data_IF_323869313891
#
_entry.id   IF_323869313891
#
_cell.length_a   1.000
_cell.length_b   1.000
_cell.length_c   1.000
_cell.angle_alpha   90.00
_cell.angle_beta   90.00
_cell.angle_gamma   90.00
#
_symmetry.space_group_name_H-M   'P 1'
#
loop_
_entity.id
_entity.type
_entity.pdbx_description
1 polymer ?
#
# COMPACT_ATOMS: atom_id res chain seq x y z
N UNK A 1 1.70 -1.39 -4.40
CA UNK A 1 3.37 -1.77 -4.69
C UNK A 1 3.69 -1.80 -3.58
N UNK A 2 4.46 -0.66 -3.56
CA UNK A 2 5.79 -0.81 -2.34
C UNK A 2 5.25 -0.73 -0.91
N UNK A 3 4.21 -0.49 -0.82
CA UNK A 3 3.64 -0.86 0.93
C UNK A 3 3.42 -2.31 0.92
N UNK A 4 3.29 -2.99 -0.09
CA UNK A 4 3.15 -4.36 0.15
C UNK A 4 3.72 -5.46 -0.17
N UNK A 5 5.33 -5.05 -1.17
CA UNK A 5 6.69 -5.44 -1.18
C UNK A 5 6.94 -5.19 -0.14
N UNK A 6 7.41 -4.19 0.74
CA UNK A 6 8.55 -3.58 1.22
C UNK A 6 8.55 -4.17 2.35
N UNK A 7 7.63 -5.27 3.03
CA UNK A 7 7.81 -6.01 4.04
C UNK A 7 8.80 -7.02 3.96
N UNK A 8 8.26 -7.62 2.70
CA UNK A 8 9.26 -8.77 2.33
C UNK A 8 10.66 -8.49 1.77
N UNK A 9 10.70 -7.13 1.29
CA UNK A 9 12.03 -6.44 1.03
C UNK A 9 13.03 -7.02 2.28
N UNK A 10 12.50 -6.38 3.90
CA UNK A 10 13.15 -6.50 5.62
C UNK A 10 13.15 -8.19 5.66
N UNK A 11 12.04 -8.71 5.23
CA UNK A 11 11.62 -10.46 5.15
C UNK A 11 13.50 -10.89 4.61
N UNK A 12 13.60 -10.81 3.72
CA UNK A 12 14.69 -11.66 2.81
C UNK A 12 16.14 -10.72 3.46
N UNK A 13 16.14 -9.82 3.68
CA UNK A 13 16.98 -9.02 4.12
C UNK A 13 18.01 -9.83 5.59
N UNK A 14 16.53 -10.42 6.58
CA UNK A 14 16.88 -11.10 7.82
C UNK A 14 17.53 -12.70 7.29
N UNK A 15 16.38 -12.94 6.29
CA UNK A 15 17.12 -14.55 5.97
C UNK A 15 18.42 -14.70 5.26
N UNK A 16 18.72 -13.41 4.73
CA UNK A 16 19.96 -13.82 4.28
C UNK A 16 21.04 -13.57 5.31
N UNK A 17 21.05 -12.49 6.02
CA UNK A 17 21.81 -12.10 7.29
C UNK A 17 21.96 -13.26 8.22
N UNK A 18 20.83 -13.91 8.54
CA UNK A 18 20.96 -15.18 8.94
C UNK A 18 21.56 -16.75 8.10
N UNK A 19 21.58 -16.56 7.36
CA UNK A 19 22.19 -17.67 6.13
C UNK A 19 23.28 -17.29 6.52
N UNK A 20 23.77 -15.94 5.87
CA UNK A 20 25.00 -15.79 6.30
C UNK A 20 26.32 -16.01 7.66
N UNK A 21 25.39 -15.78 8.88
CA UNK A 21 26.02 -16.35 9.75
C UNK A 21 25.85 -17.61 10.43
N UNK A 22 24.92 -18.67 9.63
CA UNK A 22 25.14 -19.91 9.62
C UNK A 22 26.09 -20.53 8.73
N UNK A 23 26.40 -20.16 8.12
CA UNK A 23 27.69 -20.61 7.07
C UNK A 23 29.09 -20.01 7.87
N UNK A 24 28.86 -19.28 8.29
CA UNK A 24 30.77 -18.60 8.89
C UNK A 24 30.75 -19.76 9.75
N UNK A 25 29.25 -20.34 11.19
CA UNK A 25 29.33 -21.30 11.75
C UNK A 25 29.67 -22.56 11.40
N UNK A 26 29.31 -22.76 10.18
CA UNK A 26 29.18 -24.04 9.57
C UNK A 26 31.04 -24.46 9.02
N UNK A 27 31.47 -23.60 8.93
CA UNK A 27 32.79 -23.37 8.38
C UNK A 27 33.81 -23.48 8.61
N UNK A 28 33.24 -22.64 10.63
CA UNK A 28 34.39 -22.72 11.72
C UNK A 28 34.52 -23.72 12.97
N UNK A 29 33.12 -24.61 12.42
CA UNK A 29 32.49 -25.65 13.68
C UNK A 29 32.36 -25.00 14.93
N UNK A 30 32.15 -23.70 15.01
CA UNK A 30 32.37 -23.46 16.59
C UNK A 30 30.97 -22.32 16.76
N UNK A 31 29.98 -22.58 17.38
CA UNK A 31 28.76 -22.24 18.12
C UNK A 31 29.12 -21.31 18.66
N UNK A 32 28.72 -20.51 18.85
CA UNK A 32 29.08 -19.44 20.29
C UNK A 32 27.99 -18.43 20.21
N UNK A 33 27.51 -18.02 21.05
CA UNK A 33 26.21 -17.14 21.18
C UNK A 33 27.08 -15.06 21.05
N UNK A 34 28.43 -15.11 20.75
CA UNK A 34 28.82 -14.01 20.51
C UNK A 34 29.06 -14.13 18.98
N UNK A 35 28.81 -15.42 18.07
CA UNK A 35 28.94 -15.10 16.85
C UNK A 35 27.83 -15.23 16.27
N UNK A 36 26.62 -14.92 16.78
CA UNK A 36 25.26 -15.22 16.49
C UNK A 36 24.41 -13.87 16.60
N UNK A 37 25.09 -13.46 17.88
CA UNK A 37 24.11 -12.29 18.40
C UNK A 37 24.28 -10.86 17.55
N UNK A 38 25.23 -10.35 16.90
CA UNK A 38 25.60 -9.32 15.85
C UNK A 38 24.55 -9.70 14.75
N UNK A 39 24.77 -10.66 13.97
CA UNK A 39 23.91 -10.99 13.07
C UNK A 39 22.63 -11.22 13.00
N UNK A 40 22.10 -11.47 14.33
CA UNK A 40 20.82 -11.49 14.41
C UNK A 40 20.26 -9.85 15.20
N UNK A 41 20.68 -8.93 15.73
CA UNK A 41 21.10 -7.95 15.41
C UNK A 41 20.45 -6.96 14.16
N UNK A 42 21.54 -7.47 13.28
CA UNK A 42 21.20 -6.71 12.23
C UNK A 42 19.91 -7.00 11.21
N UNK A 43 19.79 -8.56 11.36
CA UNK A 43 18.20 -8.86 10.90
C UNK A 43 16.83 -8.00 11.14
N UNK A 44 17.12 -8.37 12.70
CA UNK A 44 15.82 -7.50 13.27
C UNK A 44 15.58 -5.64 12.55
N UNK A 45 16.71 -4.95 12.92
CA UNK A 45 17.09 -3.97 11.44
C UNK A 45 16.32 -3.81 10.52
N UNK A 46 16.63 -4.86 9.64
CA UNK A 46 16.12 -5.06 8.00
C UNK A 46 14.99 -5.36 8.24
N UNK A 47 14.09 -6.10 8.93
CA UNK A 47 13.01 -6.08 9.26
C UNK A 47 11.76 -4.46 9.60
N UNK A 48 12.49 -4.11 10.44
CA UNK A 48 12.29 -2.72 11.20
C UNK A 48 12.53 -1.78 9.96
N UNK A 49 13.09 -1.61 8.83
CA UNK A 49 13.39 -0.81 8.01
C UNK A 49 12.26 -0.96 6.84
N UNK A 50 12.06 -2.31 6.34
CA UNK A 50 10.87 -2.82 5.50
C UNK A 50 9.47 -1.96 6.16
N UNK A 51 9.54 -2.46 7.54
CA UNK A 51 7.98 -1.79 8.17
C UNK A 51 8.09 0.23 7.99
N UNK A 52 9.17 0.41 8.25
CA UNK A 52 9.60 1.63 7.83
C UNK A 52 8.75 2.09 6.93
N UNK A 53 9.27 1.46 5.67
CA UNK A 53 8.83 2.06 4.16
C UNK A 53 7.58 1.19 4.14
N UNK A 54 6.73 0.66 4.62
CA UNK A 54 5.73 0.13 4.06
C UNK A 54 4.14 1.15 4.42
N UNK A 55 4.43 0.95 5.64
CA UNK A 55 3.34 1.88 7.04
C UNK A 55 3.42 3.47 5.96
N UNK A 56 4.04 4.30 5.62
CA UNK A 56 3.97 5.40 4.97
C UNK A 56 3.32 5.09 3.51
N UNK A 57 4.10 4.42 2.91
CA UNK A 57 3.68 4.10 1.56
C UNK A 57 2.03 3.85 1.57
N UNK A 58 1.27 2.84 2.70
CA UNK A 58 -0.07 2.56 2.62
C UNK A 58 -0.27 3.51 3.04
N UNK A 59 0.06 4.63 4.32
CA UNK A 59 -1.05 5.14 4.69
C UNK A 59 -1.35 6.50 3.67
N UNK A 60 -0.30 6.74 2.10
CA UNK A 60 -0.36 8.11 1.42
C UNK A 60 -0.98 7.33 0.45
N UNK A 61 -1.16 6.04 -0.17
CA UNK A 61 -1.89 5.71 -1.08
C UNK A 61 -3.64 5.32 -0.61
N UNK A 62 -3.73 5.04 0.38
CA UNK A 62 -5.48 5.47 1.44
C UNK A 62 -5.77 6.40 1.15
N UNK A 63 -5.12 7.93 1.47
CA UNK A 63 -4.94 9.02 1.85
C UNK A 63 -5.42 9.70 0.52
N UNK A 64 -4.77 9.06 -1.30
CA UNK A 64 -4.80 9.65 -1.92
C UNK A 64 -6.33 8.94 -2.85
N UNK A 65 -6.50 7.66 -2.68
CA UNK A 65 -7.73 7.06 -2.70
C UNK A 65 -8.75 7.66 -2.20
N UNK A 66 -8.96 8.47 -0.91
CA UNK A 66 -9.96 9.26 -0.40
C UNK A 66 -10.12 10.40 -1.33
N UNK A 67 -9.05 11.02 -1.75
CA UNK A 67 -9.11 11.89 -2.31
C UNK A 67 -9.76 11.74 -3.70
N UNK A 68 -9.09 10.68 -4.86
CA UNK A 68 -9.40 10.36 -5.42
C UNK A 68 -11.40 10.16 -5.63
N UNK A 69 -11.49 9.34 -4.66
CA UNK A 69 -13.27 9.41 -4.41
C UNK A 69 -14.05 10.14 -4.31
N UNK A 70 -13.53 11.13 -3.74
CA UNK A 70 -14.17 12.52 -3.02
C UNK A 70 -14.46 13.51 -5.21
N UNK A 71 -13.37 13.32 -5.53
CA UNK A 71 -13.09 14.41 -6.80
C UNK A 71 -14.07 13.18 -7.87
N UNK A 72 -14.34 11.84 -7.75
CA UNK A 72 -15.12 11.08 -8.84
C UNK A 72 -16.79 11.19 -8.35
N UNK A 73 -16.89 11.08 -7.30
CA UNK A 73 -18.23 11.47 -6.38
C UNK A 73 -18.72 13.07 -6.79
N UNK A 74 -17.80 13.63 -7.02
CA UNK A 74 -18.31 15.41 -7.20
C UNK A 74 -18.68 15.00 -9.14
N UNK A 75 -17.69 14.41 -9.66
CA UNK A 75 -18.39 14.59 -11.26
C UNK A 75 -19.36 13.63 -11.36
N UNK A 76 -19.34 12.38 -10.89
CA UNK A 76 -20.71 11.77 -10.27
C UNK A 76 -21.93 12.64 -10.32
N UNK A 77 -21.86 13.40 -9.61
CA UNK A 77 -23.09 14.35 -8.71
C UNK A 77 -23.44 15.53 -10.08
N UNK A 78 -22.48 15.79 -10.46
CA UNK A 78 -22.51 17.19 -12.04
C UNK A 78 -23.54 15.90 -13.11
N UNK A 79 -22.84 14.95 -13.02
CA UNK A 79 -23.50 14.45 -14.07
C UNK A 79 -24.94 13.76 -14.29
N UNK A 80 -25.01 13.50 -12.83
CA UNK A 80 -26.78 13.32 -12.38
C UNK A 80 -27.45 14.75 -12.49
N UNK A 81 -27.16 15.99 -12.17
CA UNK A 81 -28.01 16.72 -11.89
C UNK A 81 -28.10 17.18 -13.53
N UNK A 82 -27.09 16.99 -14.67
CA UNK A 82 -27.58 17.12 -16.06
C UNK A 82 -28.40 16.48 -16.35
N UNK A 83 -28.47 14.88 -16.08
CA UNK A 83 -29.26 13.66 -16.24
C UNK A 83 -30.90 14.32 -15.87
N UNK A 84 -31.17 14.60 -14.59
CA UNK A 84 -31.95 15.17 -13.99
C UNK A 84 -32.79 16.15 -14.36
N UNK A 85 -32.05 17.22 -15.09
CA UNK A 85 -32.23 18.40 -16.33
C UNK A 85 -32.98 18.43 -17.52
N UNK A 86 -32.00 17.16 -17.70
CA UNK A 86 -32.88 16.59 -19.34
C UNK A 86 -34.39 15.99 -19.21
N UNK A 87 -34.20 15.41 -18.07
CA UNK A 87 -35.02 14.43 -17.63
C UNK A 87 -36.52 15.07 -17.76
N UNK A 88 -36.29 16.28 -16.85
CA UNK A 88 -37.34 17.62 -16.61
C UNK A 88 -37.92 18.01 -17.98
N UNK A 89 -36.88 18.48 -18.79
CA UNK A 89 -36.85 19.57 -20.12
C UNK A 89 -37.76 18.67 -21.40
N UNK A 90 -37.20 17.29 -21.30
CA UNK A 90 -38.21 15.94 -21.83
C UNK A 90 -39.35 15.99 -21.46
N UNK A 91 -39.76 16.34 -20.38
CA UNK A 91 -41.30 16.01 -19.58
C UNK A 91 -42.05 17.14 -20.01
N UNK A 92 -41.14 18.26 -19.81
CA UNK A 92 -41.86 19.76 -20.04
C UNK A 92 -42.07 20.23 -21.24
N UNK A 93 -41.64 19.19 -22.15
CA UNK A 93 -41.57 19.24 -23.78
C UNK A 93 -42.68 18.40 -24.93
N UNK A 94 -42.96 17.28 -23.31
CA UNK A 94 -43.88 16.65 -24.04
C UNK A 94 -45.59 16.94 -23.48
N UNK A 95 -45.86 17.68 -22.09
CA UNK A 95 -46.92 18.18 -21.61
C UNK A 95 -47.08 19.77 -22.48
N UNK A 96 -46.26 20.23 -23.34
CA UNK A 96 -46.32 21.77 -24.13
C UNK A 96 -47.32 20.75 -25.56
N UNK A 97 -46.73 19.69 -26.00
CA UNK A 97 -47.44 18.81 -27.28
C UNK A 97 -48.42 18.33 -26.87
N UNK A 98 -49.06 18.52 -25.42
CA UNK A 98 -50.59 17.63 -25.48
C UNK A 98 -51.29 19.11 -24.89
N UNK A 99 -51.21 19.74 -24.67
CA UNK A 99 -52.09 20.93 -24.60
C UNK A 99 -52.82 22.06 -26.16
#
# INVERSE_FOLDING_TARGET
>A
TIGSTAPFVGLFGTVWGIYNALDTIGATGQASIDKVAGPVGEALIMTALGLAVAVPAVLGYNWLMRRNRIAMHSVKGFGSDLHTLLLIEIEKSQRGRTA
#
